data_IF_647609884196
#
_entry.id   IF_647609884196
#
_cell.length_a   1.000
_cell.length_b   1.000
_cell.length_c   1.000
_cell.angle_alpha   90.00
_cell.angle_beta   90.00
_cell.angle_gamma   90.00
#
_symmetry.space_group_name_H-M   'P 1'
#
loop_
_entity.id
_entity.type
_entity.pdbx_description
1 polymer ?
#
# COMPACT_ATOMS: atom_id res chain seq x y z
N UNK A 1 -5.41 -33.14 -37.30
CA UNK A 1 -6.00 -31.61 -37.63
C UNK A 1 -5.16 -31.08 -37.05
N UNK A 2 -4.27 -29.46 -37.59
CA UNK A 2 -3.38 -29.08 -36.89
C UNK A 2 -4.62 -27.54 -36.04
N UNK A 3 -4.79 -27.39 -35.13
CA UNK A 3 -5.03 -26.74 -34.08
C UNK A 3 -4.34 -25.33 -33.91
N UNK A 4 -4.31 -24.00 -35.29
CA UNK A 4 -3.36 -22.83 -34.71
C UNK A 4 -3.98 -22.43 -33.95
N UNK A 5 -3.20 -22.12 -32.38
CA UNK A 5 -3.56 -20.97 -31.72
C UNK A 5 -3.10 -19.76 -32.10
N UNK A 6 -4.04 -18.99 -32.82
CA UNK A 6 -3.65 -17.98 -32.86
C UNK A 6 -3.82 -16.99 -31.17
N UNK A 7 -2.81 -16.09 -30.85
CA UNK A 7 -2.99 -15.17 -29.87
C UNK A 7 -2.36 -14.18 -30.16
N UNK A 8 -2.95 -13.08 -29.44
CA UNK A 8 -2.20 -11.12 -29.90
C UNK A 8 -1.35 -11.01 -28.62
N UNK A 9 0.00 -10.81 -28.85
CA UNK A 9 0.77 -10.81 -28.19
C UNK A 9 0.37 -9.56 -27.84
N UNK A 10 -0.14 -8.98 -26.38
CA UNK A 10 -0.05 -7.39 -25.81
C UNK A 10 1.15 -7.19 -24.64
N UNK A 11 1.94 -6.14 -25.19
CA UNK A 11 2.84 -5.70 -24.57
C UNK A 11 1.99 -4.64 -23.24
N UNK A 12 2.44 -5.20 -22.17
CA UNK A 12 1.62 -4.03 -20.90
C UNK A 12 3.16 -3.57 -20.57
N UNK A 13 3.29 -2.59 -20.64
CA UNK A 13 4.45 -1.46 -20.46
C UNK A 13 3.74 -0.79 -19.01
N UNK A 14 3.87 -1.92 -17.91
CA UNK A 14 3.60 -1.54 -16.30
C UNK A 14 4.83 -2.22 -15.92
N UNK A 15 5.61 -1.29 -15.65
CA UNK A 15 7.32 -1.93 -14.68
C UNK A 15 6.91 -1.97 -13.53
N UNK A 16 5.89 -0.98 -12.92
CA UNK A 16 5.67 -1.57 -11.23
C UNK A 16 3.64 -1.45 -11.43
N UNK A 17 3.24 -2.54 -10.76
CA UNK A 17 1.85 -3.01 -10.68
C UNK A 17 1.73 -1.83 -9.55
N UNK A 18 2.01 -1.67 -8.57
CA UNK A 18 1.71 -1.12 -7.36
C UNK A 18 2.88 -0.18 -6.86
N UNK A 19 2.50 1.00 -6.63
CA UNK A 19 3.19 1.95 -5.87
C UNK A 19 3.16 2.37 -4.36
N UNK A 20 4.24 2.59 -3.64
CA UNK A 20 3.68 3.32 -2.23
C UNK A 20 4.32 4.54 -2.29
N UNK A 21 2.84 4.88 -1.56
CA UNK A 21 2.67 6.54 -1.63
C UNK A 21 2.51 6.65 -0.30
N UNK A 22 3.75 8.00 0.55
CA UNK A 22 3.60 8.42 1.55
C UNK A 22 3.48 9.65 1.49
N UNK A 23 3.33 10.18 2.25
CA UNK A 23 2.81 12.27 2.71
C UNK A 23 4.36 12.62 3.25
N UNK A 24 4.92 13.18 2.36
CA UNK A 24 6.24 14.10 2.35
C UNK A 24 5.98 15.34 3.39
N UNK A 25 4.99 15.54 3.20
CA UNK A 25 4.38 17.17 4.32
C UNK A 25 4.46 16.17 5.81
N UNK A 26 4.39 14.99 6.04
CA UNK A 26 4.24 14.62 7.20
C UNK A 26 5.75 13.81 7.81
N UNK A 27 6.41 13.34 6.78
CA UNK A 27 7.80 12.95 7.32
C UNK A 27 8.34 14.37 7.57
N UNK A 28 8.25 15.75 6.82
CA UNK A 28 9.37 16.53 7.48
C UNK A 28 8.48 17.15 8.91
N UNK A 29 7.08 17.19 9.19
CA UNK A 29 6.70 17.38 10.07
C UNK A 29 7.25 16.75 11.34
N UNK A 30 7.59 15.07 11.06
CA UNK A 30 7.98 13.93 11.82
C UNK A 30 9.38 14.35 12.32
N UNK A 31 10.08 15.00 11.14
CA UNK A 31 11.67 15.23 10.66
C UNK A 31 12.04 13.86 10.98
N UNK A 32 11.47 13.23 9.81
CA UNK A 32 11.96 11.65 9.26
C UNK A 32 12.36 11.57 8.11
N UNK A 33 12.93 10.51 7.79
CA UNK A 33 13.70 10.44 6.45
C UNK A 33 12.60 9.30 5.87
N UNK A 34 12.75 9.41 4.49
CA UNK A 34 11.87 8.44 3.72
C UNK A 34 12.19 7.22 4.20
N UNK A 35 11.28 6.09 4.53
CA UNK A 35 11.41 4.85 5.47
C UNK A 35 11.56 3.54 4.48
N UNK A 36 13.13 3.07 4.51
CA UNK A 36 13.78 1.61 3.80
C UNK A 36 13.54 0.24 4.07
N UNK A 37 12.99 0.95 5.34
CA UNK A 37 13.05 -0.74 5.71
C UNK A 37 11.31 -0.97 6.46
N UNK A 38 10.97 -2.06 6.52
CA UNK A 38 9.20 -2.18 7.29
C UNK A 38 9.64 -1.62 8.79
N UNK A 39 10.14 -1.77 9.61
CA UNK A 39 10.39 -0.67 10.34
C UNK A 39 10.20 0.44 10.74
N UNK A 40 11.59 1.21 10.10
CA UNK A 40 11.11 2.62 9.46
C UNK A 40 9.97 3.06 9.39
N UNK A 41 9.06 2.28 8.33
CA UNK A 41 7.72 2.28 7.82
C UNK A 41 6.91 2.11 8.62
N UNK A 42 6.78 1.61 10.03
CA UNK A 42 5.90 1.27 11.32
C UNK A 42 6.13 2.31 11.89
N UNK A 43 7.40 2.22 12.06
CA UNK A 43 7.26 3.68 13.13
C UNK A 43 7.02 5.28 12.53
N UNK A 44 6.81 5.19 11.33
CA UNK A 44 6.44 6.56 10.61
C UNK A 44 4.54 6.44 10.80
N UNK A 45 4.25 5.20 10.49
CA UNK A 45 2.97 5.18 10.94
C UNK A 45 2.54 5.52 12.09
N UNK A 46 3.03 4.67 13.24
CA UNK A 46 2.70 4.90 14.83
C UNK A 46 3.21 6.86 15.10
N UNK A 47 3.94 7.61 14.66
CA UNK A 47 4.25 8.60 14.94
C UNK A 47 2.87 9.76 14.38
N UNK A 48 2.69 9.19 12.72
CA UNK A 48 1.89 9.86 12.61
C UNK A 48 0.63 10.08 13.16
N UNK A 49 0.22 8.86 13.82
CA UNK A 49 -1.20 8.48 14.77
C UNK A 49 -1.29 9.03 16.12
N UNK A 50 0.53 8.83 16.59
CA UNK A 50 0.66 9.96 18.23
C UNK A 50 0.19 11.07 18.02
N UNK A 51 1.44 11.77 16.62
CA UNK A 51 0.58 13.26 16.06
C UNK A 51 -0.41 13.77 15.63
N UNK A 52 -1.40 12.81 15.38
CA UNK A 52 -2.95 13.29 14.76
C UNK A 52 -2.62 14.12 13.60
N UNK A 53 -1.76 13.65 13.04
CA UNK A 53 -1.33 14.37 11.57
C UNK A 53 -2.70 14.84 10.15
N UNK A 54 -3.39 14.06 10.28
CA UNK A 54 -4.93 14.26 10.10
C UNK A 54 -5.75 15.00 10.55
N UNK A 55 -5.62 14.98 11.64
CA UNK A 55 -6.23 15.71 12.70
C UNK A 55 -7.07 14.41 13.31
N UNK A 56 -7.99 14.25 14.07
CA UNK A 56 -9.01 13.64 14.75
C UNK A 56 -9.59 12.49 14.09
N UNK A 57 -9.62 12.07 12.98
CA UNK A 57 -9.47 11.36 11.58
C UNK A 57 -8.26 10.89 11.00
N UNK A 58 -7.01 10.96 11.64
CA UNK A 58 -5.73 10.25 11.32
C UNK A 58 -6.02 9.41 10.61
N UNK A 59 -5.69 8.56 9.53
CA UNK A 59 -5.33 6.66 9.04
C UNK A 59 -4.20 7.10 8.86
N UNK A 60 -3.43 6.44 9.41
CA UNK A 60 -1.38 6.00 9.37
C UNK A 60 -1.54 5.29 7.91
N UNK A 61 -2.46 4.49 7.79
CA UNK A 61 -2.52 3.55 6.57
C UNK A 61 -3.80 3.76 6.04
N UNK A 62 -3.71 4.27 4.99
CA UNK A 62 -5.49 4.15 4.55
C UNK A 62 -5.61 2.93 3.29
N UNK A 63 -5.87 1.71 3.98
CA UNK A 63 -5.67 0.18 2.92
C UNK A 63 -7.42 -0.13 2.68
N UNK A 64 -7.88 -0.45 1.93
CA UNK A 64 -8.70 -1.33 1.30
C UNK A 64 -8.54 -2.68 0.95
N UNK A 65 -9.45 -3.72 1.08
CA UNK A 65 -9.58 -4.55 0.11
C UNK A 65 -10.45 -4.71 -1.37
N UNK A 66 -10.10 -5.13 -2.17
CA UNK A 66 -10.51 -5.30 -3.27
C UNK A 66 -11.39 -6.39 -3.50
N UNK A 67 -12.64 -6.51 -3.49
CA UNK A 67 -13.98 -7.47 -3.60
C UNK A 67 -13.52 -7.88 -4.42
N UNK A 68 -13.06 -8.27 -5.95
CA UNK A 68 -12.43 -9.46 -6.45
C UNK A 68 -11.52 -9.71 -6.30
N UNK A 69 -10.57 -9.48 -5.63
CA UNK A 69 -9.06 -9.65 -5.19
C UNK A 69 -8.42 -9.29 -4.30
N UNK A 70 -8.78 -9.48 -2.96
CA UNK A 70 -8.62 -9.20 -1.42
C UNK A 70 -7.08 -9.64 -1.29
N UNK A 71 -6.70 -10.76 -1.56
CA UNK A 71 -4.85 -11.32 -1.82
C UNK A 71 -3.80 -9.68 -2.48
N UNK A 72 -4.81 -9.15 -3.62
CA UNK A 72 -4.05 -8.16 -4.07
C UNK A 72 -3.65 -6.83 -3.41
N UNK A 73 -4.65 -6.63 -2.19
CA UNK A 73 -4.58 -5.71 -1.39
C UNK A 73 -3.13 -5.91 -0.34
N UNK A 74 -3.39 -7.27 0.21
CA UNK A 74 -1.57 -7.22 0.64
C UNK A 74 -0.77 -7.71 0.35
N UNK A 75 -0.61 -8.25 -1.08
CA UNK A 75 0.40 -8.81 -2.08
C UNK A 75 1.53 -8.06 -1.81
N UNK A 76 1.69 -6.58 -1.66
CA UNK A 76 3.24 -6.17 -1.62
C UNK A 76 3.49 -6.18 -0.41
N UNK A 77 3.11 -6.30 0.86
CA UNK A 77 3.58 -6.45 2.06
C UNK A 77 3.68 -8.30 2.33
N UNK A 78 3.06 -9.01 1.89
CA UNK A 78 3.30 -10.26 1.64
C UNK A 78 4.68 -10.67 0.96
N UNK A 79 4.80 -10.07 -0.48
CA UNK A 79 6.20 -10.42 -0.97
C UNK A 79 6.73 -9.62 -0.31
N UNK A 80 7.18 -8.69 0.56
CA UNK A 80 8.25 -8.59 0.55
C UNK A 80 8.80 -9.41 1.99
N UNK A 81 7.76 -9.99 2.58
CA UNK A 81 8.40 -10.68 3.75
C UNK A 81 8.48 -12.27 3.46
N UNK A 82 8.22 -12.87 1.86
CA UNK A 82 9.04 -13.86 1.37
C UNK A 82 10.08 -14.46 1.46
N UNK A 83 10.32 -15.52 2.04
CA UNK A 83 11.79 -16.31 2.34
C UNK A 83 12.33 -17.41 0.96
N UNK A 84 12.67 -16.19 0.13
CA UNK A 84 12.95 -16.54 -1.62
C UNK A 84 14.38 -18.06 -1.31
N UNK A 85 15.05 -18.19 -0.26
CA UNK A 85 15.89 -18.80 0.07
C UNK A 85 15.10 -20.48 0.61
N UNK A 86 13.53 -20.81 0.45
CA UNK A 86 12.79 -21.71 1.05
C UNK A 86 12.26 -21.90 -0.11
N UNK A 87 11.45 -20.97 -0.72
CA UNK A 87 10.31 -21.25 -1.89
C UNK A 87 11.41 -22.18 -3.04
N UNK A 88 10.40 -23.34 -3.55
CA UNK A 88 11.19 -23.88 -4.57
C UNK A 88 10.74 -23.28 -5.83
N UNK A 89 10.82 -23.56 -7.55
CA UNK A 89 10.29 -23.34 -8.36
C UNK A 89 9.13 -23.90 -8.44
N UNK A 90 8.69 -25.13 -7.75
CA UNK A 90 7.63 -25.72 -7.90
C UNK A 90 6.54 -25.16 -7.19
N UNK A 91 7.06 -24.28 -6.02
CA UNK A 91 6.22 -23.65 -5.14
C UNK A 91 5.43 -22.52 -5.83
N UNK A 92 6.79 -21.56 -6.44
CA UNK A 92 6.11 -20.39 -7.03
C UNK A 92 5.34 -20.41 -7.77
N UNK A 93 5.08 -21.97 -9.14
CA UNK A 93 4.22 -22.00 -9.54
C UNK A 93 2.49 -22.61 -9.49
N UNK A 94 2.77 -23.27 -7.92
CA UNK A 94 1.81 -24.14 -8.06
C UNK A 94 1.00 -23.03 -6.72
N UNK A 95 1.72 -22.73 -5.69
CA UNK A 95 1.35 -21.67 -4.53
C UNK A 95 0.61 -20.91 -4.91
N UNK A 96 -0.47 -19.96 -4.01
CA UNK A 96 -0.28 -18.70 -3.62
C UNK A 96 0.33 -18.25 -2.85
N UNK A 97 1.01 -16.62 -2.90
CA UNK A 97 2.02 -16.06 -2.31
C UNK A 97 1.72 -16.17 -0.62
N UNK A 98 0.70 -16.25 -0.54
CA UNK A 98 0.41 -16.18 1.25
C UNK A 98 0.47 -17.56 1.84
N UNK A 99 0.71 -18.39 1.20
CA UNK A 99 0.79 -20.37 1.34
C UNK A 99 2.68 -20.20 1.48
N UNK A 100 3.34 -19.45 0.89
CA UNK A 100 4.85 -19.83 0.79
C UNK A 100 5.04 -19.37 2.26
N UNK A 101 6.62 -19.46 2.70
CA UNK A 101 7.52 -18.89 3.85
C UNK A 101 7.32 -17.97 3.47
N UNK A 102 7.17 -17.47 4.95
CA UNK A 102 7.79 -15.85 5.15
C UNK A 102 6.13 -15.40 5.68
N UNK A 103 5.31 -15.35 4.39
CA UNK A 103 4.10 -14.77 4.39
C UNK A 103 3.33 -15.22 5.60
N UNK A 104 3.28 -15.80 6.93
CA UNK A 104 2.65 -15.91 7.95
C UNK A 104 3.37 -14.72 8.90
N UNK A 105 4.83 -14.14 8.80
CA UNK A 105 5.18 -12.83 9.55
C UNK A 105 4.61 -11.92 8.67
N UNK A 106 4.05 -11.44 7.46
CA UNK A 106 3.34 -10.27 6.90
C UNK A 106 2.19 -10.60 7.55
N UNK A 107 1.57 -11.16 7.43
CA UNK A 107 0.08 -11.49 8.37
C UNK A 107 0.01 -10.85 9.52
N UNK A 108 0.86 -11.31 10.53
CA UNK A 108 1.03 -10.88 11.88
C UNK A 108 1.30 -9.37 11.87
N UNK A 109 2.60 -9.06 10.81
CA UNK A 109 2.43 -7.75 11.45
C UNK A 109 1.14 -6.74 10.69
N UNK A 110 0.50 -7.06 9.45
CA UNK A 110 -1.00 -6.75 9.27
C UNK A 110 -1.50 -6.44 10.67
N UNK A 111 -1.47 -7.95 10.94
CA UNK A 111 -2.94 -8.08 12.56
C UNK A 111 -2.12 -6.85 13.91
N UNK A 112 -1.11 -7.14 13.55
CA UNK A 112 -0.35 -6.06 14.48
C UNK A 112 -0.89 -4.37 14.72
N UNK A 113 -0.70 -4.00 13.36
CA UNK A 113 -1.23 -2.66 12.63
C UNK A 113 -2.22 -2.32 12.82
N UNK A 114 -3.57 -3.45 12.45
CA UNK A 114 -4.50 -3.18 12.36
C UNK A 114 -5.14 -2.86 14.11
N UNK A 115 -4.75 -3.80 15.02
CA UNK A 115 -4.94 -3.98 16.28
C UNK A 115 -4.66 -2.48 17.39
N UNK A 116 -3.49 -1.81 16.38
CA UNK A 116 -2.50 -0.52 17.13
C UNK A 116 -3.61 0.42 16.51
N UNK A 117 -4.73 0.18 15.31
CA UNK A 117 -5.38 1.25 14.75
C UNK A 117 -4.21 1.75 13.86
N UNK A 118 -3.78 1.03 13.20
CA UNK A 118 -2.71 1.89 11.74
C UNK A 118 -3.24 1.30 10.70
N UNK A 119 -4.29 1.03 10.62
CA UNK A 119 -4.92 0.57 9.49
C UNK A 119 -6.52 1.13 9.22
N UNK A 120 -6.63 1.73 8.16
CA UNK A 120 -8.22 1.84 8.43
C UNK A 120 -9.17 1.12 8.88
N UNK A 121 -9.89 1.73 9.89
CA UNK A 121 -10.66 0.23 11.17
C UNK A 121 -12.03 -0.21 9.25
N UNK A 122 -12.15 0.50 8.90
CA UNK A 122 -13.48 -0.16 8.13
C UNK A 122 -12.60 -1.40 6.28
N UNK A 123 -10.88 -0.55 6.67
CA UNK A 123 -10.79 -1.66 5.27
C UNK A 123 -10.98 -3.26 4.28
N UNK A 124 -11.97 -3.99 5.50
CA UNK A 124 -12.69 -4.95 5.18
C UNK A 124 -13.99 -4.48 4.27
N UNK A 125 -14.55 -3.77 4.26
CA UNK A 125 -16.18 -3.36 3.75
C UNK A 125 -16.04 -1.94 3.15
N UNK A 126 -14.60 -1.60 2.96
CA UNK A 126 -14.46 -0.16 2.04
C UNK A 126 -14.45 -0.47 0.70
N UNK A 127 -15.65 0.36 0.05
CA UNK A 127 -15.78 -0.12 -1.82
C UNK A 127 -14.51 0.86 -2.47
N UNK A 128 -13.75 1.46 -1.83
CA UNK A 128 -12.96 2.43 -2.02
C UNK A 128 -13.57 3.57 -1.66
N UNK A 129 -14.54 4.38 -1.22
CA UNK A 129 -15.51 5.67 -1.54
C UNK A 129 -14.36 6.30 0.42
N UNK A 130 -14.45 5.28 0.76
CA UNK A 130 -13.57 5.72 2.30
C UNK A 130 -12.43 5.64 2.52
N UNK A 131 -11.82 5.32 1.95
CA UNK A 131 -9.96 5.52 1.28
C UNK A 131 -10.26 6.45 0.29
N UNK A 132 -10.47 6.67 -0.78
CA UNK A 132 -10.87 8.03 -1.36
C UNK A 132 -10.61 9.07 -0.37
N UNK A 133 -12.25 9.34 0.15
CA UNK A 133 -12.29 10.12 0.80
C UNK A 133 -11.00 10.89 1.97
N UNK A 134 -10.49 9.56 2.94
CA UNK A 134 -9.74 9.53 3.47
C UNK A 134 -8.00 10.44 2.88
N UNK A 135 -8.14 10.29 1.51
CA UNK A 135 -6.48 10.43 1.07
C UNK A 135 -7.15 12.18 0.22
N UNK A 136 -7.97 12.28 -0.49
CA UNK A 136 -8.62 13.29 -0.63
C UNK A 136 -8.71 14.47 0.39
N UNK A 137 -9.43 14.33 2.07
CA UNK A 137 -9.23 15.00 2.82
C UNK A 137 -7.97 15.36 3.55
N UNK A 138 -6.89 14.30 3.17
CA UNK A 138 -5.92 14.38 3.75
C UNK A 138 -5.60 13.92 4.85
N UNK A 139 -6.53 12.86 5.18
CA UNK A 139 -6.11 12.39 6.85
C UNK A 139 -5.46 10.69 6.72
N UNK A 140 -5.28 10.65 5.54
CA UNK A 140 -3.89 9.83 5.33
C UNK A 140 -2.87 9.91 5.01
N UNK A 141 -1.78 8.95 5.65
CA UNK A 141 -0.50 8.75 5.92
C UNK A 141 0.30 8.39 4.58
N UNK A 142 -0.08 6.92 4.53
CA UNK A 142 0.37 6.11 3.37
C UNK A 142 -0.72 5.57 2.70
N UNK A 143 -0.65 5.04 1.81
CA UNK A 143 -1.56 4.07 0.85
C UNK A 143 -0.80 2.96 -0.08
N UNK A 144 -1.24 2.29 -0.87
CA UNK A 144 -0.53 1.29 -1.81
C UNK A 144 -1.61 1.40 -3.18
N UNK A 145 -0.96 1.36 -4.05
CA UNK A 145 -1.96 2.10 -5.71
C UNK A 145 -1.46 2.05 -7.01
N UNK A 146 -2.32 1.53 -7.99
CA UNK A 146 -1.49 1.79 -9.12
C UNK A 146 -0.70 2.72 -9.33
N UNK A 147 0.19 3.14 -9.71
CA UNK A 147 1.33 4.72 -10.04
C UNK A 147 1.24 5.10 -11.05
N UNK A 148 -0.24 5.31 -12.27
CA UNK A 148 -0.23 5.55 -13.03
C UNK A 148 -1.69 6.03 -13.27
N UNK A 149 -2.92 5.63 -12.41
CA UNK A 149 -4.56 6.39 -12.78
C UNK A 149 -4.68 6.91 -11.49
N UNK A 150 -4.22 7.03 -9.94
CA UNK A 150 -4.81 7.55 -9.11
C UNK A 150 -4.44 9.32 -8.40
N UNK A 151 -2.61 8.79 -8.75
CA UNK A 151 -1.83 9.51 -7.77
C UNK A 151 -2.05 10.96 -8.28
N UNK A 152 -1.59 11.53 -9.38
CA UNK A 152 -2.55 13.02 -9.47
C UNK A 152 -3.39 13.56 -9.51
N UNK A 153 -4.52 12.67 -9.15
CA UNK A 153 -6.03 13.33 -8.98
C UNK A 153 -6.14 13.48 -7.07
N UNK A 154 -5.29 12.63 -6.49
CA UNK A 154 -5.22 12.35 -4.91
C UNK A 154 -4.63 13.48 -4.43
N UNK A 155 -3.44 13.51 -5.15
CA UNK A 155 -2.62 14.75 -5.16
C UNK A 155 -3.13 16.20 -5.20
N UNK A 156 -3.81 16.25 -6.41
CA UNK A 156 -4.59 17.97 -6.59
C UNK A 156 -5.60 18.31 -5.74
N UNK A 157 -6.87 17.39 -5.43
CA UNK A 157 -7.86 17.20 -4.43
C UNK A 157 -7.36 17.40 -2.80
N UNK A 158 -6.10 16.56 -2.33
CA UNK A 158 -6.22 16.75 -1.19
C UNK A 158 -5.05 18.17 -1.13
N UNK A 159 -4.45 18.96 -1.88
CA UNK A 159 -4.02 20.22 -1.72
C UNK A 159 -5.14 21.12 -1.49
N UNK A 160 -6.30 21.02 -2.27
CA UNK A 160 -7.23 21.87 -2.34
C UNK A 160 -7.91 21.58 -0.87
N UNK A 161 -8.08 20.58 -0.40
CA UNK A 161 -8.26 20.48 1.18
C UNK A 161 -7.34 21.13 2.59
N UNK A 162 -6.06 20.36 2.22
CA UNK A 162 -5.11 20.56 3.15
C UNK A 162 -4.25 21.59 3.07
N UNK A 163 -3.81 22.10 1.63
CA UNK A 163 -2.76 23.23 1.53
C UNK A 163 -1.78 23.03 0.21
N UNK A 164 -1.14 23.46 -0.33
CA UNK A 164 -0.02 23.58 -1.18
C UNK A 164 1.11 22.53 -0.80
N UNK A 165 1.30 22.56 0.87
CA UNK A 165 2.50 22.28 1.02
C UNK A 165 1.93 20.77 1.04
N UNK A 166 0.96 19.93 1.38
CA UNK A 166 0.78 18.74 1.26
C UNK A 166 1.01 17.99 -0.29
N UNK A 167 1.90 16.96 -0.14
CA UNK A 167 2.69 16.11 -0.69
C UNK A 167 2.40 14.75 -1.09
N UNK A 168 1.84 13.92 -1.74
CA UNK A 168 2.46 12.45 -2.03
C UNK A 168 3.61 12.20 -2.57
N UNK A 169 4.51 11.95 -2.19
CA UNK A 169 5.98 11.33 -2.50
C UNK A 169 5.64 9.35 -2.99
N UNK A 170 5.87 9.06 -4.44
CA UNK A 170 7.03 7.51 -4.08
C UNK A 170 8.05 7.17 -3.70
N UNK A 171 7.55 6.59 -2.53
CA UNK A 171 8.79 5.27 -2.11
C UNK A 171 9.55 4.60 -2.98
N UNK A 172 10.67 5.04 -3.53
CA UNK A 172 11.92 3.95 -4.23
C UNK A 172 12.63 3.29 -3.44
N UNK A 173 12.74 1.91 -3.78
CA UNK A 173 13.71 1.29 -3.16
C UNK A 173 15.26 1.59 -3.61
N UNK A 174 15.95 1.75 -2.55
CA UNK A 174 17.33 1.99 -2.55
C UNK A 174 18.05 0.89 -2.76
#
# INVERSE_FOLDING_TARGET
>A
MIFLRYYIPARRINVAKLGLFIRKDWLDKLNMAEPTTTEEWVAYLRAAKEAKLGGEQTVPYAMKLYENSPLFSTSVIVDSFLDFSKITKEDWYSLYHEQMPGAKEAYRLLNTLYNEGLISENFAIDNGDIRNRDLNQGYAGFYIEGPTQVWPDYSDEMKKNVGEDAEWILLTPS
#
